data_IF_808327898779
#
_entry.id   IF_808327898779
#
_cell.length_a   1.000
_cell.length_b   1.000
_cell.length_c   1.000
_cell.angle_alpha   90.00
_cell.angle_beta   90.00
_cell.angle_gamma   90.00
#
_symmetry.space_group_name_H-M   'P 1'
#
loop_
_entity.id
_entity.type
_entity.pdbx_description
1 polymer ?
#
# COMPACT_ATOMS: atom_id res chain seq x y z
N UNK A 1 15.96 -4.23 10.01
CA UNK A 1 14.69 -3.78 9.59
C UNK A 1 14.08 -5.13 9.33
N UNK A 2 12.93 -5.57 10.12
CA UNK A 2 12.13 -6.28 10.13
C UNK A 2 10.59 -6.09 8.87
N UNK A 3 10.68 -6.73 7.66
CA UNK A 3 9.51 -5.68 6.89
C UNK A 3 8.70 -6.88 7.24
N UNK A 4 7.24 -7.13 7.55
CA UNK A 4 6.36 -7.86 7.21
C UNK A 4 5.12 -7.23 6.37
N UNK A 5 5.31 -7.74 4.87
CA UNK A 5 4.17 -7.31 3.69
C UNK A 5 3.80 -8.21 3.55
N UNK A 6 2.00 -7.81 3.36
CA UNK A 6 1.45 -8.67 3.23
C UNK A 6 1.37 -9.18 1.42
N UNK A 7 0.78 -10.09 1.09
CA UNK A 7 0.04 -10.40 0.00
C UNK A 7 -1.14 -11.30 -0.07
N UNK A 8 -2.04 -10.92 -0.88
CA UNK A 8 -3.54 -11.51 -0.99
C UNK A 8 -3.69 -11.88 -2.43
N UNK A 9 -4.52 -13.27 -2.69
CA UNK A 9 -5.26 -13.14 -4.25
C UNK A 9 -5.44 -12.17 -4.66
N UNK A 10 -4.54 -12.21 -5.98
CA UNK A 10 -4.90 -10.97 -6.79
C UNK A 10 -4.57 -9.69 -6.73
N UNK A 11 -3.30 -9.75 -5.42
CA UNK A 11 -2.69 -8.28 -5.33
C UNK A 11 -1.55 -7.62 -5.90
N UNK A 12 -1.88 -6.47 -7.03
CA UNK A 12 -1.05 -5.98 -7.59
C UNK A 12 0.59 -6.24 -7.66
N UNK A 13 1.51 -6.86 -8.40
CA UNK A 13 2.76 -7.52 -8.09
C UNK A 13 3.61 -6.05 -7.85
N UNK A 14 3.26 -5.10 -8.47
CA UNK A 14 4.54 -3.60 -8.77
C UNK A 14 4.52 -3.22 -6.73
N UNK A 15 2.92 -3.21 -6.47
CA UNK A 15 3.10 -2.62 -5.74
C UNK A 15 3.57 -3.42 -4.17
N UNK A 16 3.77 -4.93 -4.60
CA UNK A 16 4.89 -5.65 -3.30
C UNK A 16 6.36 -5.24 -4.06
N UNK A 17 6.66 -5.34 -5.20
CA UNK A 17 7.66 -5.93 -5.54
C UNK A 17 8.69 -4.31 -6.07
N UNK A 18 7.79 -3.15 -5.83
CA UNK A 18 8.55 -1.73 -5.78
C UNK A 18 9.23 -1.46 -4.39
N UNK A 19 8.55 -1.13 -3.67
CA UNK A 19 9.30 -1.21 -2.02
C UNK A 19 10.03 -2.15 -1.61
N UNK A 20 9.69 -3.31 -2.25
CA UNK A 20 10.67 -4.24 -1.52
C UNK A 20 11.82 -4.41 -1.85
N UNK A 21 12.11 -4.08 -3.47
CA UNK A 21 13.32 -3.99 -3.90
C UNK A 21 13.51 -2.65 -3.25
N UNK A 22 13.41 -1.63 -2.71
CA UNK A 22 13.69 -0.17 -2.55
C UNK A 22 14.10 -0.68 -0.63
N UNK A 23 13.40 -1.68 0.26
CA UNK A 23 13.92 -1.75 1.33
C UNK A 23 15.10 -2.71 1.91
N UNK A 24 14.95 -3.36 0.56
CA UNK A 24 16.18 -4.12 0.94
C UNK A 24 17.46 -3.35 1.15
N UNK A 25 17.72 -2.34 0.82
CA UNK A 25 18.28 -1.09 1.02
C UNK A 25 18.46 -0.79 2.79
N UNK A 26 17.82 -1.22 3.47
CA UNK A 26 17.84 -0.79 4.74
C UNK A 26 18.93 -1.66 6.21
N UNK A 27 19.65 -1.24 6.69
CA UNK A 27 20.16 -1.29 7.63
C UNK A 27 19.84 -2.86 8.35
N UNK A 28 20.36 -3.62 8.05
CA UNK A 28 19.98 -5.03 8.89
C UNK A 28 18.46 -5.67 8.00
N UNK A 29 18.21 -5.46 6.71
CA UNK A 29 17.00 -5.93 6.23
C UNK A 29 16.86 -7.18 5.99
N UNK A 30 15.37 -8.10 6.87
CA UNK A 30 14.65 -8.85 7.27
C UNK A 30 13.52 -9.37 6.78
N UNK A 31 12.99 -10.22 5.90
CA UNK A 31 11.77 -9.99 5.28
C UNK A 31 10.89 -11.03 5.54
N UNK A 32 9.22 -11.20 5.66
CA UNK A 32 8.53 -12.20 5.56
C UNK A 32 7.16 -11.38 4.74
N UNK A 33 6.85 -12.42 3.75
CA UNK A 33 5.91 -12.64 2.80
C UNK A 33 4.55 -13.00 3.73
N UNK A 34 3.52 -12.40 3.94
CA UNK A 34 2.12 -13.03 4.89
C UNK A 34 1.06 -13.06 4.11
N UNK A 35 0.29 -14.18 4.07
CA UNK A 35 -1.34 -14.29 3.58
C UNK A 35 -1.79 -15.11 4.61
N UNK A 36 -3.21 -15.30 5.03
CA UNK A 36 -4.06 -15.93 5.57
C UNK A 36 -3.07 -17.66 5.20
N UNK A 37 -2.60 -18.28 4.62
CA UNK A 37 -2.05 -19.36 5.10
C UNK A 37 -0.69 -19.62 3.90
N UNK A 38 0.45 -20.61 4.70
CA UNK A 38 1.92 -20.21 3.75
C UNK A 38 1.27 -20.85 2.04
N UNK A 39 2.40 -20.64 1.54
CA UNK A 39 2.37 -21.49 0.26
C UNK A 39 2.23 -20.05 -0.90
N UNK A 40 2.03 -20.60 -2.02
CA UNK A 40 2.34 -19.89 -3.51
C UNK A 40 0.97 -18.64 -3.03
N UNK A 41 0.54 -17.26 -3.31
CA UNK A 41 -0.30 -16.55 -3.78
C UNK A 41 0.05 -15.83 -5.20
N UNK A 42 -1.00 -15.78 -5.79
CA UNK A 42 -0.94 -15.29 -7.37
C UNK A 42 -1.11 -13.34 -7.30
N UNK A 43 -0.23 -12.86 -7.87
CA UNK A 43 -0.56 -11.27 -8.09
C UNK A 43 -1.62 -11.15 -9.43
N UNK A 44 -2.22 -10.05 -9.69
CA UNK A 44 -3.08 -9.66 -10.93
C UNK A 44 -2.20 -9.63 -12.30
N UNK A 45 -0.93 -9.75 -12.34
CA UNK A 45 0.34 -9.90 -13.37
C UNK A 45 0.41 -11.68 -13.44
N UNK A 46 0.13 -12.28 -12.89
CA UNK A 46 -0.02 -13.57 -13.44
C UNK A 46 1.81 -14.01 -12.72
N UNK A 47 2.21 -13.13 -12.29
CA UNK A 47 3.27 -13.76 -11.02
C UNK A 47 3.19 -13.55 -9.60
N UNK A 48 3.92 -15.06 -9.25
CA UNK A 48 2.99 -15.85 -8.13
C UNK A 48 4.31 -15.63 -7.37
N UNK A 49 4.04 -14.97 -5.91
CA UNK A 49 4.86 -14.82 -4.74
C UNK A 49 4.61 -16.08 -3.37
N UNK A 50 5.30 -16.56 -2.98
CA UNK A 50 6.24 -17.04 -1.96
C UNK A 50 5.48 -16.34 -0.75
N UNK A 51 3.97 -16.82 0.07
CA UNK A 51 3.76 -16.32 1.26
C UNK A 51 4.85 -17.29 2.09
N UNK A 52 5.41 -16.85 2.54
CA UNK A 52 6.55 -17.65 4.37
C UNK A 52 6.05 -17.78 4.96
N UNK A 53 5.39 -16.83 5.76
CA UNK A 53 4.08 -17.37 6.81
C UNK A 53 2.76 -16.74 6.50
N UNK A 54 2.47 -17.43 7.42
CA UNK A 54 1.08 -17.53 8.09
C UNK A 54 0.58 -16.40 8.72
N UNK A 55 -0.82 -15.77 9.10
CA UNK A 55 -1.30 -14.74 10.24
C UNK A 55 -0.44 -15.11 11.68
N UNK A 56 -0.63 -17.06 11.76
CA UNK A 56 -0.53 -16.78 12.86
C UNK A 56 0.88 -17.02 13.14
N UNK A 57 1.93 -17.45 12.27
CA UNK A 57 3.34 -17.96 12.30
C UNK A 57 4.29 -16.48 12.59
N UNK A 58 3.81 -15.78 11.69
CA UNK A 58 4.73 -14.23 11.44
C UNK A 58 5.02 -13.54 12.26
N UNK A 59 5.98 -12.90 12.26
CA UNK A 59 6.28 -12.05 13.39
C UNK A 59 5.08 -10.93 13.79
N UNK A 60 5.36 -10.56 14.82
CA UNK A 60 4.17 -9.77 15.45
C UNK A 60 4.47 -8.22 16.05
N UNK A 61 5.23 -7.83 15.76
CA UNK A 61 6.50 -6.71 16.13
C UNK A 61 7.25 -6.52 15.08
N UNK A 62 7.00 -6.05 13.65
CA UNK A 62 8.01 -5.95 12.62
C UNK A 62 8.31 -4.21 13.21
N UNK A 63 9.48 -3.99 12.80
CA UNK A 63 9.93 -2.54 11.99
C UNK A 63 8.74 -1.85 11.03
N UNK A 64 8.55 -2.55 9.54
CA UNK A 64 8.04 -1.75 8.92
C UNK A 64 6.64 -3.12 8.28
N UNK A 65 5.04 -2.75 8.95
CA UNK A 65 4.06 -3.57 8.07
C UNK A 65 3.80 -2.84 6.83
N UNK A 66 3.78 -3.57 5.60
CA UNK A 66 3.49 -2.97 4.12
C UNK A 66 2.30 -3.90 3.90
N UNK A 67 1.39 -3.29 3.23
CA UNK A 67 0.20 -3.68 2.76
C UNK A 67 0.20 -2.99 1.23
N UNK A 68 0.32 -4.16 0.35
CA UNK A 68 -0.01 -3.71 -1.30
C UNK A 68 -1.22 -3.35 -1.57
N UNK A 69 -1.78 -3.03 -2.82
CA UNK A 69 -2.95 -2.38 -3.02
C UNK A 69 -3.19 -3.51 -4.14
N UNK A 70 -4.49 -3.26 -4.97
CA UNK A 70 -5.29 -3.63 -6.16
C UNK A 70 -6.52 -2.79 -6.24
N UNK A 71 -7.17 -3.29 -7.53
CA UNK A 71 -8.31 -2.62 -8.05
C UNK A 71 -9.53 -3.66 -7.72
N UNK A 72 -9.74 -4.89 -8.10
CA UNK A 72 -10.54 -5.53 -7.85
C UNK A 72 -10.79 -5.93 -6.85
N UNK A 73 -10.02 -7.17 -6.63
CA UNK A 73 -9.49 -8.08 -5.36
C UNK A 73 -9.41 -7.26 -3.82
N UNK A 74 -9.12 -6.21 -3.77
CA UNK A 74 -8.94 -5.78 -2.17
C UNK A 74 -10.36 -5.31 -2.04
N UNK A 75 -11.35 -5.49 -2.94
CA UNK A 75 -12.46 -5.05 -1.95
C UNK A 75 -12.58 -6.35 -1.75
N UNK A 76 -12.45 -7.73 -1.92
CA UNK A 76 -12.83 -8.61 -1.02
C UNK A 76 -12.40 -8.83 0.57
N UNK A 77 -11.29 -7.75 0.16
CA UNK A 77 -10.08 -8.19 1.60
C UNK A 77 -11.00 -6.76 2.59
N UNK A 78 -11.03 -5.85 2.10
CA UNK A 78 -12.18 -4.51 3.16
C UNK A 78 -13.10 -5.45 3.71
N UNK A 79 -13.59 -6.55 2.96
CA UNK A 79 -14.70 -6.90 3.50
C UNK A 79 -14.40 -8.26 4.36
N UNK A 80 -13.50 -8.50 4.55
CA UNK A 80 -12.62 -9.64 5.54
C UNK A 80 -11.96 -9.48 6.56
N UNK A 81 -13.06 -9.82 7.38
CA UNK A 81 -12.84 -9.50 9.20
C UNK A 81 -11.17 -9.71 9.95
N UNK A 82 -10.80 -11.04 9.76
CA UNK A 82 -9.90 -11.67 9.43
C UNK A 82 -8.45 -10.84 8.92
N UNK A 83 -8.64 -10.52 8.04
CA UNK A 83 -7.66 -9.37 7.30
C UNK A 83 -7.23 -8.59 8.02
N UNK A 84 -8.86 -7.71 8.26
CA UNK A 84 -8.73 -6.63 8.75
C UNK A 84 -8.03 -6.18 10.39
N UNK A 85 -8.40 -7.59 11.37
CA UNK A 85 -8.09 -7.27 12.23
C UNK A 85 -6.59 -7.96 12.37
N UNK A 86 -6.05 -8.74 11.65
CA UNK A 86 -4.64 -8.93 11.72
C UNK A 86 -4.07 -7.89 11.39
N UNK A 87 -4.39 -6.98 10.41
CA UNK A 87 -3.73 -5.34 10.26
C UNK A 87 -3.30 -4.86 11.22
N UNK A 88 -5.22 -4.86 11.74
CA UNK A 88 -4.74 -3.88 13.12
C UNK A 88 -3.99 -4.27 13.66
N UNK A 89 -4.03 -5.61 14.35
CA UNK A 89 -3.18 -6.02 15.79
C UNK A 89 -1.82 -5.92 15.18
N UNK A 90 -1.24 -5.95 13.97
CA UNK A 90 0.34 -6.35 13.81
C UNK A 90 0.35 -4.74 13.58
N UNK A 91 -0.16 -3.57 13.38
CA UNK A 91 -0.24 -2.17 12.82
C UNK A 91 -0.23 -1.57 14.25
N UNK A 92 -0.69 -2.03 15.52
CA UNK A 92 -0.67 -1.46 16.64
C UNK A 92 0.82 -1.77 17.46
N UNK A 93 1.52 -2.34 17.03
CA UNK A 93 2.66 -2.80 17.56
C UNK A 93 4.14 -2.67 16.28
N UNK A 94 3.71 -2.25 14.84
CA UNK A 94 4.92 -2.27 14.11
C UNK A 94 5.24 -0.52 14.28
N UNK A 95 6.86 -0.13 14.26
CA UNK A 95 7.30 1.02 13.82
C UNK A 95 6.64 2.03 12.77
N UNK A 96 6.86 1.13 12.04
CA UNK A 96 5.93 2.08 10.47
C UNK A 96 4.91 1.40 10.17
N UNK A 97 3.89 1.82 9.93
CA UNK A 97 2.83 1.35 9.05
C UNK A 97 2.56 1.86 7.41
N UNK A 98 2.44 1.25 6.72
CA UNK A 98 2.82 1.26 4.99
C UNK A 98 1.95 0.68 4.30
N UNK A 99 1.97 1.44 3.31
CA UNK A 99 1.12 0.53 1.97
C UNK A 99 1.70 1.23 0.69
N UNK A 100 0.76 0.78 -0.45
CA UNK A 100 0.85 1.74 -1.29
C UNK A 100 -0.51 1.28 -2.31
N UNK A 101 -1.28 2.45 -3.02
CA UNK A 101 -2.03 2.16 -3.83
C UNK A 101 -3.15 2.18 -3.14
N UNK A 102 -4.14 1.33 -3.14
CA UNK A 102 -5.58 1.00 -2.43
C UNK A 102 -5.23 -0.22 -1.59
N UNK A 103 -3.73 -0.40 -0.97
CA UNK A 103 -3.38 -0.55 0.51
C UNK A 103 -3.81 0.35 1.16
N UNK A 104 -3.79 1.63 1.29
CA UNK A 104 -4.23 2.47 2.48
C UNK A 104 -5.35 2.57 2.83
N UNK A 105 -6.38 2.18 1.64
CA UNK A 105 -7.80 1.92 2.51
C UNK A 105 -7.94 0.54 2.80
N UNK A 106 -6.67 -0.50 2.74
CA UNK A 106 -6.86 -1.44 3.85
C UNK A 106 -6.35 -0.89 5.27
N UNK A 107 -5.76 -0.54 5.62
CA UNK A 107 -5.40 0.51 6.72
C UNK A 107 -5.98 1.37 7.45
N UNK A 108 -6.68 1.96 6.36
CA UNK A 108 -7.88 3.02 7.09
C UNK A 108 -9.45 1.68 7.32
N UNK A 109 -9.14 0.91 6.77
CA UNK A 109 -10.43 -0.32 7.29
C UNK A 109 -10.15 -0.40 8.58
N UNK A 110 -8.95 -0.72 8.64
CA UNK A 110 -8.38 -1.48 10.08
C UNK A 110 -7.51 -0.63 10.80
N UNK A 111 -8.30 0.96 10.84
CA UNK A 111 -8.59 1.90 12.18
C UNK A 111 -6.99 2.56 12.14
N UNK A 112 -6.21 2.26 10.99
CA UNK A 112 -4.93 2.87 11.58
C UNK A 112 -4.14 4.05 10.64
N UNK A 113 -5.06 4.90 10.07
CA UNK A 113 -5.49 5.80 9.42
C UNK A 113 -5.81 7.43 9.92
N UNK A 114 -6.84 6.94 10.69
CA UNK A 114 -7.41 7.84 11.73
C UNK A 114 -6.40 8.92 12.26
N UNK A 115 -7.06 10.49 11.61
CA UNK A 115 -6.48 11.53 11.78
C UNK A 115 -4.87 11.76 11.29
N UNK A 116 -4.81 10.94 9.74
CA UNK A 116 -3.34 10.71 9.36
C UNK A 116 -3.19 11.42 7.82
N UNK A 117 -2.72 12.28 7.70
CA UNK A 117 -3.02 12.41 6.10
C UNK A 117 -2.20 10.98 4.99
N UNK A 118 -3.18 10.73 4.14
CA UNK A 118 -2.09 9.55 3.56
C UNK A 118 -2.99 9.73 1.85
N UNK A 119 -1.63 9.46 1.22
CA UNK A 119 -1.81 9.08 -0.36
C UNK A 119 -2.83 7.90 -0.64
N UNK A 120 -3.26 7.06 -1.97
CA UNK A 120 -3.89 6.28 -2.30
C UNK A 120 -3.92 6.25 -3.74
N UNK A 121 -4.08 4.74 -4.40
CA UNK A 121 -4.68 5.45 -5.99
C UNK A 121 -5.70 6.94 -6.14
N UNK A 122 -5.33 7.28 -7.51
CA UNK A 122 -5.79 8.45 -7.54
C UNK A 122 -7.46 8.66 -7.41
N UNK A 123 -8.18 7.44 -8.42
CA UNK A 123 -9.70 7.38 -8.17
C UNK A 123 -9.90 7.42 -6.90
N UNK A 124 -9.58 6.22 -5.82
CA UNK A 124 -10.11 5.86 -4.83
C UNK A 124 -9.15 6.80 -3.59
N UNK A 125 -8.81 7.74 -3.66
CA UNK A 125 -8.01 8.61 -2.52
C UNK A 125 -8.62 9.53 -1.77
N UNK A 126 -10.22 10.23 -2.29
CA UNK A 126 -10.70 10.58 -1.44
C UNK A 126 -11.79 9.80 -0.47
N UNK A 127 -11.92 8.45 -1.18
CA UNK A 127 -12.85 7.58 -0.42
C UNK A 127 -11.97 7.42 1.05
N UNK A 128 -10.52 7.82 1.32
CA UNK A 128 -10.06 7.27 2.77
C UNK A 128 -10.14 8.11 3.86
N UNK A 129 -10.95 9.77 3.62
CA UNK A 129 -12.05 10.40 4.26
C UNK A 129 -13.03 9.37 5.04
N UNK A 130 -13.92 7.96 4.51
CA UNK A 130 -14.25 7.59 5.03
C UNK A 130 -13.98 6.51 6.13
N UNK A 131 -12.74 6.55 6.30
CA UNK A 131 -12.11 5.82 7.17
C UNK A 131 -10.98 6.49 8.16
N UNK A 132 -11.55 7.86 8.38
CA UNK A 132 -10.76 8.93 8.99
C UNK A 132 -10.07 9.80 8.98
N UNK A 133 -9.21 9.13 7.67
CA UNK A 133 -7.45 9.90 7.27
C UNK A 133 -7.58 11.32 6.64
N UNK A 134 -6.89 11.65 6.31
CA UNK A 134 -7.15 13.19 5.73
C UNK A 134 -6.37 12.82 4.11
N UNK A 135 -7.46 12.52 2.95
CA UNK A 135 -6.81 12.57 1.57
C UNK A 135 -5.93 13.59 1.45
N UNK A 136 -4.57 13.08 0.81
CA UNK A 136 -3.36 14.05 0.61
C UNK A 136 -2.85 13.72 -0.93
N UNK A 137 -3.44 14.68 -2.14
CA UNK A 137 -2.67 14.64 -3.57
C UNK A 137 -1.11 14.65 -3.29
N UNK A 138 -0.51 13.75 -3.08
CA UNK A 138 1.18 13.08 -3.67
C UNK A 138 1.36 11.93 -3.85
N UNK A 139 2.29 12.00 -4.39
CA UNK A 139 2.91 10.95 -4.47
C UNK A 139 3.32 9.64 -4.01
N UNK A 140 3.82 10.28 -2.77
CA UNK A 140 3.68 9.82 -1.49
C UNK A 140 3.44 10.49 -0.37
N UNK A 141 2.84 10.20 0.62
CA UNK A 141 2.87 10.93 1.97
C UNK A 141 3.81 9.98 3.13
N UNK A 142 4.45 10.72 3.98
CA UNK A 142 5.31 10.26 5.66
C UNK A 142 4.17 11.55 6.58
N UNK A 143 3.60 11.13 7.14
CA UNK A 143 2.93 11.89 8.12
C UNK A 143 3.38 10.68 9.75
N UNK A 144 3.71 11.01 10.48
CA UNK A 144 4.30 10.59 11.86
C UNK A 144 5.40 9.30 11.25
N UNK A 145 4.34 8.41 11.64
CA UNK A 145 5.13 6.76 11.25
C UNK A 145 4.15 6.48 10.33
N UNK A 146 3.46 6.91 9.72
CA UNK A 146 2.29 6.19 8.96
C UNK A 146 3.41 6.68 7.24
N UNK A 147 3.59 5.92 6.20
CA UNK A 147 3.89 6.46 5.12
C UNK A 147 3.13 5.25 4.46
N UNK A 148 2.19 6.15 3.04
CA UNK A 148 1.79 6.24 1.92
C UNK A 148 1.82 6.05 0.78
N UNK A 149 2.44 4.89 0.07
CA UNK A 149 1.97 5.90 -1.65
C UNK A 149 1.40 5.80 -2.73
N UNK A 150 1.30 6.01 -3.71
CA UNK A 150 -0.15 6.49 -4.33
C UNK A 150 0.05 5.56 -5.50
N UNK A 151 -0.15 5.78 -6.55
CA UNK A 151 -0.61 4.26 -7.47
C UNK A 151 0.78 3.95 -7.98
N UNK A 152 0.87 2.43 -7.90
CA UNK A 152 1.71 0.84 -8.65
C UNK A 152 3.30 1.94 -8.18
N UNK A 153 3.55 2.35 -9.20
CA UNK A 153 4.76 3.08 -9.58
C UNK A 153 5.59 3.77 -8.11
N UNK A 154 4.27 4.21 -7.59
CA UNK A 154 4.84 5.24 -6.71
C UNK A 154 5.59 4.75 -5.33
N UNK A 155 5.44 2.72 -5.18
CA UNK A 155 6.05 2.36 -3.95
C UNK A 155 7.76 2.30 -4.13
N UNK A 156 8.27 3.04 -5.57
CA UNK A 156 9.58 2.94 -5.70
C UNK A 156 9.94 3.94 -4.92
N UNK A 157 9.29 5.13 -5.72
CA UNK A 157 9.68 6.66 -4.74
C UNK A 157 9.47 6.87 -3.57
N UNK A 158 8.39 6.29 -2.85
CA UNK A 158 8.30 6.05 -1.29
C UNK A 158 8.86 5.25 -0.61
N UNK A 159 9.50 3.82 -1.32
CA UNK A 159 10.85 3.06 -0.49
C UNK A 159 12.30 3.86 -0.46
N UNK A 160 12.02 4.57 -1.65
CA UNK A 160 13.59 5.53 -1.67
C UNK A 160 13.31 6.38 -0.19
N UNK A 161 12.33 7.28 -0.74
CA UNK A 161 11.80 8.05 0.77
C UNK A 161 12.07 7.75 2.07
N UNK A 162 11.37 6.62 2.34
CA UNK A 162 11.59 5.65 3.32
C UNK A 162 13.17 5.33 3.79
N UNK A 163 14.33 4.95 2.84
CA UNK A 163 15.28 5.38 3.62
C UNK A 163 16.06 6.13 3.77
N UNK A 164 15.75 7.40 3.15
CA UNK A 164 15.86 8.83 3.51
C UNK A 164 15.83 9.02 4.72
N UNK A 165 14.62 9.04 5.29
CA UNK A 165 13.93 8.97 6.64
C UNK A 165 14.38 7.94 7.51
N UNK A 166 15.07 6.86 7.52
CA UNK A 166 14.98 5.73 8.54
C UNK A 166 16.91 5.51 8.42
N UNK A 167 17.79 5.88 7.80
CA UNK A 167 18.86 5.70 7.63
C UNK A 167 19.42 7.45 7.35
N UNK A 168 18.65 7.96 6.65
CA UNK A 168 19.35 9.47 6.71
C UNK A 168 19.45 9.29 5.13
N UNK A 169 19.39 10.58 4.73
CA UNK A 169 19.72 11.41 3.68
C UNK A 169 20.58 10.85 2.62
N UNK A 170 21.42 10.95 2.97
CA UNK A 170 22.36 10.37 2.10
C UNK A 170 22.17 8.62 1.77
N UNK A 171 21.63 7.79 2.21
CA UNK A 171 21.65 6.76 2.67
C UNK A 171 20.35 6.63 1.44
N UNK A 172 19.24 7.32 1.53
CA UNK A 172 18.35 7.71 0.29
C UNK A 172 18.82 7.71 -1.09
N UNK A 173 19.99 8.81 -1.06
CA UNK A 173 20.62 9.30 -2.45
C UNK A 173 21.20 8.11 -3.02
N UNK A 174 22.12 7.10 -2.35
CA UNK A 174 22.87 6.23 -2.54
C UNK A 174 22.26 5.41 -3.05
N UNK A 175 20.79 4.73 -2.26
CA UNK A 175 19.55 4.05 -3.19
C UNK A 175 19.34 4.20 -4.16
N UNK A 176 18.75 5.64 -4.06
CA UNK A 176 18.72 6.04 -5.50
C UNK A 176 19.56 6.05 -6.73
N UNK A 177 20.81 6.34 -6.56
CA UNK A 177 21.69 6.32 -7.76
C UNK A 177 21.98 4.46 -7.61
N UNK A 178 21.92 3.77 -6.84
CA UNK A 178 22.51 2.21 -6.92
C UNK A 178 20.98 1.80 -8.03
N UNK A 179 20.13 2.17 -7.93
CA UNK A 179 18.67 1.46 -8.66
C UNK A 179 18.54 2.29 -9.89
N UNK A 180 19.49 3.36 -10.13
CA UNK A 180 19.91 3.98 -11.85
C UNK A 180 18.57 4.84 -12.36
N UNK A 181 17.88 4.71 -10.66
CA UNK A 181 16.47 5.52 -10.88
C UNK A 181 16.39 7.34 -11.09
N UNK A 182 16.06 6.72 -12.70
CA UNK A 182 15.83 8.05 -13.51
C UNK A 182 14.81 7.85 -14.68
N UNK A 183 13.48 7.76 -14.18
CA UNK A 183 12.57 7.58 -14.80
C UNK A 183 12.48 8.65 -15.61
N UNK A 184 12.25 8.19 -17.39
CA UNK A 184 11.75 8.70 -18.40
C UNK A 184 10.38 8.21 -18.92
N UNK A 185 8.67 8.66 -18.14
CA UNK A 185 8.05 8.19 -18.97
C UNK A 185 7.55 8.55 -20.57
N UNK A 186 7.06 7.62 -21.10
CA UNK A 186 7.43 7.80 -22.57
C UNK A 186 6.17 8.27 -23.11
N UNK A 187 5.00 8.99 -22.21
CA UNK A 187 3.94 9.43 -22.92
C UNK A 187 3.52 10.79 -21.74
N UNK A 188 3.93 10.43 -20.61
CA UNK A 188 3.93 12.02 -19.51
C UNK A 188 2.51 12.04 -18.94
N UNK A 189 1.53 11.37 -19.30
CA UNK A 189 -0.01 11.26 -18.44
C UNK A 189 -0.44 10.38 -17.52
N UNK A 190 0.93 10.00 -16.19
CA UNK A 190 1.04 9.15 -15.21
C UNK A 190 -0.04 9.35 -14.14
N UNK A 191 -0.28 10.64 -14.30
CA UNK A 191 -0.90 11.26 -13.03
C UNK A 191 -2.20 12.00 -13.39
N UNK A 192 -3.91 12.13 -13.17
CA UNK A 192 -4.72 12.88 -13.46
C UNK A 192 -4.35 14.31 -13.98
N UNK A 193 -3.83 15.01 -13.32
CA UNK A 193 -3.60 16.77 -13.81
C UNK A 193 -2.39 16.13 -15.22
N UNK A 194 -2.10 15.70 -15.67
CA UNK A 194 -1.06 15.59 -16.69
C UNK A 194 -2.28 14.91 -17.77
N UNK A 195 -2.98 14.09 -17.63
CA UNK A 195 -3.21 13.26 -18.94
C UNK A 195 -4.04 14.69 -19.70
N UNK A 196 -3.91 14.25 -20.95
CA UNK A 196 -5.50 14.90 -21.71
C UNK A 196 -6.57 14.48 -21.67
N UNK A 197 -8.02 15.43 -22.13
CA UNK A 197 -9.17 14.90 -21.25
C UNK A 197 -9.72 13.23 -21.57
N UNK A 198 -9.17 12.56 -23.04
CA UNK A 198 -9.61 11.73 -23.73
C UNK A 198 -9.18 10.97 -22.82
N UNK A 199 -7.95 10.70 -22.52
CA UNK A 199 -7.22 9.74 -22.03
C UNK A 199 -7.77 9.60 -20.62
N UNK A 200 -7.79 10.41 -19.71
CA UNK A 200 -8.60 10.96 -18.42
C UNK A 200 -9.68 10.01 -18.24
N UNK A 201 -10.78 10.72 -19.29
CA UNK A 201 -12.24 10.00 -19.57
C UNK A 201 -12.07 8.73 -19.51
N UNK A 202 -11.25 8.27 -20.42
CA UNK A 202 -11.04 6.94 -21.25
C UNK A 202 -10.65 5.45 -19.51
N UNK A 203 -9.70 5.85 -18.98
CA UNK A 203 -9.19 5.42 -17.64
C UNK A 203 -10.12 5.34 -16.81
N UNK A 204 -10.18 6.38 -16.46
CA UNK A 204 -11.82 6.78 -15.27
C UNK A 204 -13.02 5.85 -15.65
N UNK A 205 -13.15 5.48 -16.79
CA UNK A 205 -14.04 4.88 -17.14
C UNK A 205 -14.01 2.84 -16.91
N UNK A 206 -12.76 2.82 -17.07
CA UNK A 206 -12.30 1.12 -17.19
C UNK A 206 -11.76 1.35 -15.61
N UNK A 207 -11.03 2.26 -14.82
CA UNK A 207 -11.32 1.90 -13.70
C UNK A 207 -12.76 1.97 -12.35
N UNK A 208 -13.85 2.77 -12.96
CA UNK A 208 -14.85 2.93 -12.63
C UNK A 208 -15.80 1.02 -12.74
N UNK A 209 -15.24 0.70 -13.60
CA UNK A 209 -15.99 -0.69 -14.11
C UNK A 209 -14.96 -1.83 -13.00
N UNK A 210 -13.94 -1.65 -12.82
CA UNK A 210 -12.71 -2.70 -11.91
C UNK A 210 -13.06 -2.58 -10.66
N UNK A 211 -13.39 -1.43 -9.63
CA UNK A 211 -13.74 -0.97 -8.73
C UNK A 211 -14.97 -0.26 -8.09
N UNK A 212 -15.59 -1.55 -7.41
CA UNK A 212 -16.75 -1.42 -6.59
C UNK A 212 -17.07 -0.46 -5.55
N UNK A 213 -16.38 0.82 -6.12
CA UNK A 213 -15.94 1.95 -4.84
C UNK A 213 -17.47 2.12 -3.91
N UNK A 214 -18.37 2.14 -4.48
CA UNK A 214 -20.08 2.18 -3.75
C UNK A 214 -20.19 1.16 -2.93
N UNK A 215 -19.27 0.05 -2.42
CA UNK A 215 -18.90 -0.76 -1.37
C UNK A 215 -18.59 0.18 0.18
N UNK A 216 -17.98 1.03 -0.26
CA UNK A 216 -16.56 1.38 0.58
C UNK A 216 -17.56 2.46 1.54
N UNK A 217 -18.54 2.69 1.79
CA UNK A 217 -19.40 3.42 2.32
C UNK A 217 -19.42 2.76 3.06
N UNK A 218 -20.55 1.46 2.97
CA UNK A 218 -21.01 0.42 3.75
C UNK A 218 -19.91 -0.48 4.68
N UNK A 219 -18.51 -0.94 4.04
CA UNK A 219 -17.24 -0.64 4.51
C UNK A 219 -17.19 -0.04 5.62
N UNK A 220 -16.99 1.75 5.54
CA UNK A 220 -16.57 2.22 6.66
C UNK A 220 -18.19 2.86 7.74
N UNK A 221 -18.82 2.18 7.58
CA UNK A 221 -19.83 2.21 8.45
C UNK A 221 -19.92 0.88 9.38
N UNK A 222 -19.56 -0.22 8.97
CA UNK A 222 -19.21 -1.71 9.45
C UNK A 222 -18.02 -1.21 10.34
N UNK A 223 -17.00 -0.73 9.74
CA UNK A 223 -15.70 -0.31 10.89
C UNK A 223 -16.22 0.20 11.79
N UNK A 224 -16.90 1.58 11.95
CA UNK A 224 -17.33 2.39 13.02
C UNK A 224 -18.50 1.42 13.61
N UNK A 225 -19.13 0.43 13.40
CA UNK A 225 -19.64 -0.33 14.17
C UNK A 225 -19.03 -1.10 15.50
N UNK A 226 -17.97 -1.98 14.68
CA UNK A 226 -16.98 -2.84 15.07
C UNK A 226 -15.83 -1.79 16.06
N UNK A 227 -16.03 -0.67 16.06
CA UNK A 227 -15.28 0.31 17.22
C UNK A 227 -13.56 0.08 16.52
N UNK A 228 -13.34 0.09 14.74
CA UNK A 228 -12.21 0.16 14.35
C UNK A 228 -11.99 1.60 14.22
N UNK A 229 -12.99 2.38 13.86
CA UNK A 229 -13.03 4.09 13.31
C UNK A 229 -13.56 4.41 14.62
#
# INVERSE_FOLDING_TARGET
>A
MKVLALAFPGFTFIDLAGPMQAFMMLPGFSSQIVWQGKGIVDSDAGVSVQATEDFGSCWKDPDILFVPGNTRSLFKQLQDDRTLDFIAGVGSRATWITSVCNGSLLLGAAGLLKGYKAASYWYTREHLSLFGAIPTDARYVIDRNRATGGGMTAGIDFGLAMIGQIAGEAAGRVAELSFEYAPQPPFGTGRPELADPATLAQTTEIVKQLMPVQELEGVGARCRTMGRL
#
